data_IF_799085904681
#
_entry.id   IF_799085904681
#
_cell.length_a   1.000
_cell.length_b   1.000
_cell.length_c   1.000
_cell.angle_alpha   90.00
_cell.angle_beta   90.00
_cell.angle_gamma   90.00
#
_symmetry.space_group_name_H-M   'P 1'
#
loop_
_entity.id
_entity.type
_entity.pdbx_description
1 polymer ?
#
# COMPACT_ATOMS: atom_id res chain seq x y z
N UNK A 1 -16.91 -6.45 -11.00
CA UNK A 1 -14.84 -6.62 -10.31
C UNK A 1 -13.93 -5.62 -10.42
N UNK A 2 -13.32 -4.37 -10.42
CA UNK A 2 -12.53 -3.63 -10.86
C UNK A 2 -10.93 -4.06 -11.01
N UNK A 3 -10.55 -4.51 -11.59
CA UNK A 3 -9.11 -4.86 -11.87
C UNK A 3 -8.16 -4.37 -12.18
N UNK A 4 -8.69 -3.12 -12.94
CA UNK A 4 -7.98 -2.33 -13.42
C UNK A 4 -7.31 -1.57 -12.90
N UNK A 5 -8.06 -1.31 -11.12
CA UNK A 5 -6.99 -0.55 -10.36
C UNK A 5 -5.67 -0.88 -10.00
N UNK A 6 -5.35 -2.13 -10.54
CA UNK A 6 -4.01 -2.77 -9.97
C UNK A 6 -2.90 -2.24 -10.81
N UNK A 7 -3.40 -1.53 -11.83
CA UNK A 7 -2.48 -0.93 -13.07
C UNK A 7 -1.75 0.21 -12.39
N UNK A 8 -2.68 1.18 -11.18
CA UNK A 8 -2.07 2.36 -10.32
C UNK A 8 -0.70 1.98 -10.10
N UNK A 9 -0.69 0.30 -9.32
CA UNK A 9 0.21 -0.19 -8.68
C UNK A 9 1.63 -0.57 -9.72
N UNK A 10 1.15 -0.48 -10.97
CA UNK A 10 2.46 -0.98 -11.84
C UNK A 10 3.20 0.31 -12.18
N UNK A 11 1.95 1.40 -12.21
CA UNK A 11 2.17 2.93 -12.19
C UNK A 11 3.36 3.26 -11.48
N UNK A 12 3.20 2.96 -10.39
CA UNK A 12 3.75 3.15 -9.11
C UNK A 12 5.38 2.73 -9.06
N UNK A 13 5.20 1.30 -9.13
CA UNK A 13 6.25 0.61 -9.00
C UNK A 13 7.34 1.01 -10.40
N UNK A 14 6.98 1.60 -11.64
CA UNK A 14 7.87 1.60 -12.97
C UNK A 14 8.18 2.97 -12.75
N UNK A 15 7.17 3.86 -12.45
CA UNK A 15 7.54 5.54 -11.79
C UNK A 15 8.57 5.62 -10.85
N UNK A 16 8.54 4.83 -10.01
CA UNK A 16 9.36 4.58 -8.99
C UNK A 16 10.98 4.04 -9.62
N UNK A 17 11.25 2.90 -9.99
CA UNK A 17 12.15 2.62 -11.01
C UNK A 17 13.24 3.58 -11.92
N UNK A 18 12.03 4.35 -12.55
CA UNK A 18 12.39 5.40 -13.31
C UNK A 18 12.86 6.56 -12.46
N UNK A 19 12.44 6.98 -11.60
CA UNK A 19 13.07 8.29 -10.98
C UNK A 19 14.67 7.72 -10.10
N UNK A 20 14.90 6.14 -9.42
CA UNK A 20 15.46 5.66 -8.97
C UNK A 20 17.15 5.44 -10.23
N UNK A 21 16.53 5.04 -11.49
CA UNK A 21 17.34 5.02 -12.70
C UNK A 21 17.76 6.39 -12.98
N UNK A 22 17.04 8.19 -12.22
CA UNK A 22 17.43 9.05 -12.93
C UNK A 22 17.25 9.49 -14.28
N UNK A 23 16.22 8.86 -15.16
CA UNK A 23 15.72 9.23 -16.03
C UNK A 23 14.71 10.08 -16.52
N UNK A 24 15.23 10.87 -17.41
CA UNK A 24 14.28 12.56 -17.60
C UNK A 24 13.10 12.24 -17.16
N UNK A 25 12.38 13.32 -16.57
CA UNK A 25 10.92 13.31 -16.31
C UNK A 25 10.00 12.66 -17.10
N UNK A 26 10.20 13.79 -18.27
CA UNK A 26 9.11 13.24 -19.51
C UNK A 26 9.30 11.06 -19.89
N UNK A 27 10.11 10.90 -20.18
CA UNK A 27 10.87 9.45 -20.21
C UNK A 27 9.87 8.47 -19.22
N UNK A 28 10.35 9.12 -18.05
CA UNK A 28 9.75 8.65 -16.62
C UNK A 28 8.24 9.01 -16.87
N UNK A 29 7.60 9.78 -17.34
CA UNK A 29 5.64 9.85 -17.79
C UNK A 29 5.63 8.55 -18.66
N UNK A 30 6.47 8.61 -19.90
CA UNK A 30 6.04 7.79 -20.64
C UNK A 30 6.41 6.12 -20.01
N UNK A 31 6.63 5.99 -19.41
CA UNK A 31 7.41 4.80 -18.91
C UNK A 31 6.03 4.31 -17.68
N UNK A 32 5.20 5.43 -17.02
CA UNK A 32 4.56 5.34 -15.80
C UNK A 32 2.99 5.17 -16.86
N UNK A 33 3.29 5.97 -18.05
CA UNK A 33 1.55 5.87 -19.02
C UNK A 33 1.38 4.44 -19.82
N UNK A 34 2.54 4.00 -20.21
CA UNK A 34 2.78 2.43 -20.64
C UNK A 34 2.86 1.49 -19.45
N UNK A 35 3.45 1.61 -18.80
CA UNK A 35 3.42 0.28 -17.78
C UNK A 35 1.76 0.24 -17.58
N UNK A 36 1.04 1.46 -17.55
CA UNK A 36 -0.37 1.24 -16.83
C UNK A 36 -1.30 1.22 -18.44
N UNK A 37 -0.82 0.86 -19.53
CA UNK A 37 -1.70 0.47 -20.42
C UNK A 37 -1.32 -1.51 -20.47
N UNK A 38 0.12 -1.44 -20.91
CA UNK A 38 0.55 -2.57 -21.14
C UNK A 38 -0.06 -4.10 -19.77
N UNK A 39 -0.20 -3.52 -18.71
CA UNK A 39 -0.70 -4.91 -18.22
C UNK A 39 -1.48 -4.93 -17.82
N UNK A 40 -2.45 -4.55 -19.02
CA UNK A 40 -4.12 -4.58 -19.42
C UNK A 40 -4.47 -5.03 -20.63
N UNK A 41 -2.89 -5.43 -21.12
CA UNK A 41 -3.25 -5.86 -22.74
C UNK A 41 -3.75 -7.67 -22.35
N UNK A 42 -4.06 -8.22 -22.31
CA UNK A 42 -4.59 -9.79 -22.21
C UNK A 42 -3.47 -10.42 -22.57
N UNK A 43 -3.32 -11.48 -22.63
CA UNK A 43 -2.22 -12.41 -23.18
C UNK A 43 -2.95 -13.72 -22.85
N UNK A 44 -3.65 -14.44 -23.88
CA UNK A 44 -4.75 -15.67 -24.07
C UNK A 44 -5.39 -15.65 -23.39
N UNK A 45 -6.31 -14.48 -22.88
CA UNK A 45 -7.26 -13.89 -22.35
C UNK A 45 -7.18 -13.17 -20.38
N UNK A 46 -6.04 -13.23 -20.28
CA UNK A 46 -5.52 -12.86 -19.23
C UNK A 46 -4.33 -11.67 -19.10
N UNK A 47 -4.92 -10.39 -18.47
CA UNK A 47 -4.16 -9.56 -17.96
C UNK A 47 -3.16 -9.82 -16.84
N UNK A 48 -2.30 -8.44 -16.64
CA UNK A 48 -1.28 -9.06 -15.18
C UNK A 48 -2.63 -8.13 -14.64
N UNK A 49 -2.91 -7.49 -14.46
CA UNK A 49 -3.86 -6.70 -13.56
C UNK A 49 -5.23 -7.68 -13.65
N UNK A 50 -5.93 -8.48 -13.92
CA UNK A 50 -6.47 -9.95 -13.62
C UNK A 50 -5.53 -10.65 -12.83
N UNK A 51 -4.76 -11.51 -12.92
CA UNK A 51 -3.36 -12.28 -12.47
C UNK A 51 -3.54 -11.90 -10.89
N UNK A 52 -3.36 -10.36 -11.08
CA UNK A 52 -2.45 -10.12 -9.37
C UNK A 52 -3.92 -10.31 -8.59
N UNK A 53 -4.94 -9.40 -9.39
CA UNK A 53 -6.35 -9.55 -8.51
C UNK A 53 -6.64 -11.02 -8.03
N UNK A 54 -6.50 -11.98 -8.97
CA UNK A 54 -6.82 -13.49 -8.77
C UNK A 54 -6.10 -13.90 -7.42
N UNK A 55 -4.76 -13.10 -7.15
CA UNK A 55 -4.20 -14.22 -6.29
C UNK A 55 -4.13 -13.08 -4.93
N UNK A 56 -4.33 -11.61 -4.93
CA UNK A 56 -4.37 -10.69 -3.87
C UNK A 56 -5.99 -10.20 -3.47
N UNK A 57 -6.92 -10.69 -4.43
CA UNK A 57 -7.70 -9.93 -4.43
C UNK A 57 -8.45 -8.69 -4.60
N UNK A 58 -9.32 -8.17 -3.92
CA UNK A 58 -9.81 -6.45 -3.92
C UNK A 58 -8.70 -5.67 -3.78
N UNK A 59 -8.05 -4.63 -4.25
CA UNK A 59 -6.93 -3.72 -3.81
C UNK A 59 -7.27 -3.06 -2.50
N UNK A 60 -6.34 -2.84 -1.26
CA UNK A 60 -6.63 -2.03 -0.21
C UNK A 60 -6.92 -0.46 -0.55
N UNK A 61 -7.90 0.24 -0.41
CA UNK A 61 -7.26 2.05 -0.33
C UNK A 61 -6.05 2.62 0.20
N UNK A 62 -5.73 1.66 1.17
CA UNK A 62 -4.40 2.00 1.84
C UNK A 62 -3.35 1.89 0.33
N UNK A 63 -3.23 0.58 -0.10
CA UNK A 63 -2.46 0.67 -1.23
C UNK A 63 -2.64 1.45 -2.61
N UNK A 64 -3.81 1.78 -2.56
CA UNK A 64 -4.01 2.49 -4.27
C UNK A 64 -3.66 4.22 -4.11
N UNK A 65 -3.89 4.53 -2.43
CA UNK A 65 -3.03 6.18 -1.85
C UNK A 65 -1.80 6.08 -2.30
N UNK A 66 -1.06 4.95 -1.42
CA UNK A 66 0.33 4.85 -1.32
C UNK A 66 1.01 4.66 -2.88
N UNK A 67 0.42 4.01 -3.58
CA UNK A 67 0.30 3.63 -5.39
C UNK A 67 0.22 5.42 -5.53
N UNK A 68 -0.66 5.95 -5.82
CA UNK A 68 -0.96 7.20 -6.05
C UNK A 68 0.37 8.08 -5.78
N UNK A 69 0.34 8.43 -4.27
CA UNK A 69 1.25 9.49 -3.75
C UNK A 69 2.48 8.50 -4.68
N UNK A 70 3.32 7.76 -5.00
CA UNK A 70 4.23 7.00 -5.23
C UNK A 70 4.38 7.11 -6.80
N UNK A 71 3.81 7.96 -7.51
CA UNK A 71 3.16 8.20 -8.88
C UNK A 71 4.42 9.33 -8.58
N UNK A 72 3.22 10.63 -7.79
CA UNK A 72 3.30 11.50 -7.92
C UNK A 72 4.82 12.37 -7.47
N UNK A 73 5.27 11.53 -6.44
CA UNK A 73 6.36 11.02 -5.51
C UNK A 73 8.18 11.41 -6.85
N UNK A 74 7.49 10.51 -8.20
CA UNK A 74 8.39 9.72 -9.03
C UNK A 74 8.66 11.32 -9.65
N UNK A 75 7.70 11.67 -9.91
CA UNK A 75 7.71 12.70 -10.80
C UNK A 75 8.31 14.21 -10.52
N UNK A 76 8.24 14.57 -9.27
CA UNK A 76 8.91 16.13 -8.38
C UNK A 76 10.81 15.43 -8.46
N UNK A 77 11.52 16.60 -8.81
CA UNK A 77 12.71 16.72 -8.90
C UNK A 77 13.61 16.49 -7.19
N UNK A 78 12.81 16.41 -5.77
CA UNK A 78 12.97 16.34 -4.48
C UNK A 78 12.87 14.45 -4.32
N UNK A 79 13.61 14.23 -4.02
CA UNK A 79 13.41 12.81 -3.09
C UNK A 79 13.43 12.81 -2.22
N UNK A 80 12.17 13.19 -1.51
CA UNK A 80 11.51 13.10 0.03
C UNK A 80 11.10 11.53 -0.09
N UNK A 81 11.79 10.64 0.85
CA UNK A 81 11.26 9.69 0.74
C UNK A 81 9.71 9.71 1.35
N UNK A 82 8.98 9.21 0.73
CA UNK A 82 7.33 8.75 1.15
C UNK A 82 7.29 8.05 2.42
N UNK A 83 7.56 7.24 2.92
CA UNK A 83 7.85 6.51 3.98
C UNK A 83 8.80 6.28 4.52
N UNK A 84 9.75 6.66 6.28
CA UNK A 84 10.37 6.18 7.01
C UNK A 84 10.47 4.84 7.88
N UNK A 85 11.53 4.39 8.38
CA UNK A 85 11.49 3.00 8.69
C UNK A 85 10.53 2.95 9.82
N UNK A 86 10.18 4.02 11.03
CA UNK A 86 8.82 4.07 11.67
C UNK A 86 7.60 4.07 11.21
N UNK A 87 7.91 4.45 9.68
CA UNK A 87 6.26 4.11 9.25
C UNK A 87 6.21 2.45 8.44
N UNK A 88 7.37 1.69 8.26
CA UNK A 88 7.53 0.68 7.57
C UNK A 88 7.22 -0.26 8.96
N UNK A 89 8.04 -0.27 9.91
CA UNK A 89 7.27 -0.48 11.27
C UNK A 89 6.33 -1.03 12.10
N UNK A 90 5.28 0.50 11.84
CA UNK A 90 4.21 0.00 12.48
C UNK A 90 3.38 -0.71 11.34
N UNK A 91 3.32 -0.55 10.21
CA UNK A 91 2.44 -1.03 9.16
C UNK A 91 2.61 -2.86 8.99
N UNK A 92 3.95 -2.58 9.62
CA UNK A 92 4.29 -4.64 9.66
C UNK A 92 3.73 -5.03 11.16
N UNK A 93 3.98 -4.70 11.85
CA UNK A 93 3.59 -4.48 13.41
C UNK A 93 2.15 -5.16 13.12
N UNK A 94 1.09 -3.97 12.66
CA UNK A 94 0.04 -3.39 12.56
C UNK A 94 -0.66 -4.98 11.78
N UNK A 95 -0.16 -4.83 10.50
CA UNK A 95 -0.30 -6.34 9.66
C UNK A 95 -0.17 -7.18 10.44
N UNK A 96 0.90 -7.43 11.28
CA UNK A 96 0.97 -8.66 11.85
C UNK A 96 0.40 -9.44 12.83
N UNK A 97 -0.12 -8.15 13.71
CA UNK A 97 -1.39 -8.16 14.57
C UNK A 97 -2.60 -9.13 14.18
N UNK A 98 -2.73 -8.17 13.02
CA UNK A 98 -4.38 -8.33 12.18
C UNK A 98 -3.87 -9.65 11.93
N UNK A 99 -3.08 -10.14 10.83
CA UNK A 99 -3.02 -11.60 10.09
C UNK A 99 -3.34 -13.14 11.31
N UNK A 100 -1.84 -12.49 11.94
CA UNK A 100 -2.40 -13.36 13.03
C UNK A 100 -3.59 -14.16 13.65
N UNK A 101 -4.38 -12.73 14.19
CA UNK A 101 -5.77 -12.56 14.65
C UNK A 101 -6.49 -13.65 13.39
N UNK A 102 -6.80 -13.39 12.57
CA UNK A 102 -7.15 -13.59 11.22
C UNK A 102 -7.04 -15.31 11.25
N UNK A 103 -6.00 -15.66 11.63
CA UNK A 103 -5.18 -17.05 11.42
C UNK A 103 -5.75 -17.63 12.39
N UNK A 104 -6.72 -17.14 13.39
CA UNK A 104 -6.63 -17.78 14.82
C UNK A 104 -5.57 -18.19 15.99
N UNK A 105 -4.34 -17.37 15.58
CA UNK A 105 -3.00 -17.85 15.96
C UNK A 105 -3.25 -17.05 17.93
N UNK A 106 -3.86 -15.69 17.58
CA UNK A 106 -4.04 -14.81 19.33
C UNK A 106 -4.82 -15.23 19.81
N UNK A 107 -5.05 -15.03 20.80
CA UNK A 107 -6.25 -15.43 21.66
C UNK A 107 -7.54 -14.44 21.80
N UNK A 108 -7.89 -13.48 21.15
CA UNK A 108 -8.55 -12.32 20.77
C UNK A 108 -8.70 -12.55 18.66
N UNK A 109 -10.05 -11.64 18.52
CA UNK A 109 -10.19 -11.69 17.54
C UNK A 109 -10.35 -10.49 16.70
N UNK A 110 -9.84 -9.83 16.45
CA UNK A 110 -9.53 -8.56 16.05
C UNK A 110 -10.83 -8.12 14.74
N UNK A 111 -10.64 -9.43 13.70
CA UNK A 111 -11.21 -9.21 12.52
C UNK A 111 -12.58 -8.82 12.27
N UNK A 112 -13.08 -10.26 13.49
CA UNK A 112 -14.70 -10.40 13.42
C UNK A 112 -15.45 -9.53 14.75
N UNK A 113 -15.18 -8.86 15.10
CA UNK A 113 -15.84 -7.78 16.06
C UNK A 113 -16.76 -6.78 15.03
N UNK A 114 -17.40 -6.73 16.67
CA UNK A 114 -18.86 -6.13 15.88
C UNK A 114 -18.39 -4.29 15.23
N UNK A 115 -18.91 -3.95 14.37
CA UNK A 115 -18.69 -2.98 13.17
C UNK A 115 -18.32 -1.58 14.24
N UNK A 116 -19.01 -1.52 15.44
CA UNK A 116 -18.30 -0.18 16.34
C UNK A 116 -17.17 -0.32 16.73
N UNK A 117 -16.77 -1.39 17.28
CA UNK A 117 -15.32 -1.92 17.98
C UNK A 117 -14.36 -1.60 16.92
N UNK A 118 -14.73 -2.23 15.75
CA UNK A 118 -13.34 -2.09 14.40
C UNK A 118 -13.34 -0.82 13.69
N UNK A 119 -14.55 0.15 14.14
CA UNK A 119 -14.07 1.44 13.59
C UNK A 119 -13.68 1.86 14.63
N UNK A 120 -13.62 1.85 16.11
CA UNK A 120 -12.95 2.64 16.97
C UNK A 120 -11.49 2.26 17.12
N UNK A 121 -11.01 0.88 16.54
CA UNK A 121 -9.77 0.36 16.47
C UNK A 121 -8.85 0.93 15.12
N UNK A 122 -10.05 1.00 14.50
CA UNK A 122 -9.77 1.56 13.11
C UNK A 122 -9.08 3.24 13.25
N UNK A 123 -9.91 4.43 14.02
CA UNK A 123 -9.71 5.35 14.32
C UNK A 123 -8.61 5.09 15.18
N UNK A 124 -8.66 4.80 15.81
CA UNK A 124 -7.40 4.67 17.12
C UNK A 124 -5.82 4.54 16.13
N UNK A 125 -6.12 2.87 15.31
CA UNK A 125 -5.01 3.30 14.51
C UNK A 125 -4.57 4.51 13.90
N UNK A 126 -5.29 4.60 13.13
CA UNK A 126 -5.19 6.57 12.07
C UNK A 126 -4.15 7.29 12.88
N UNK A 127 -4.93 7.97 14.21
CA UNK A 127 -4.77 8.50 15.28
C UNK A 127 -2.94 8.28 15.49
N UNK A 128 -2.65 6.97 15.90
CA UNK A 128 -1.47 6.43 16.05
C UNK A 128 -0.42 6.36 15.15
N UNK A 129 -0.72 6.37 14.21
CA UNK A 129 -0.13 6.15 12.58
C UNK A 129 0.14 7.63 12.37
N UNK A 130 -0.49 8.83 12.06
CA UNK A 130 -0.59 9.97 12.35
C UNK A 130 0.61 10.71 13.30
N UNK A 131 1.12 10.65 14.39
CA UNK A 131 2.02 10.97 15.21
C UNK A 131 3.01 10.18 15.37
N UNK A 132 3.25 8.95 14.56
CA UNK A 132 4.31 8.07 14.39
C UNK A 132 4.84 8.58 12.64
N UNK A 133 4.20 9.06 11.63
CA UNK A 133 4.75 9.55 10.43
C UNK A 133 3.17 10.22 9.82
N UNK A 134 3.41 11.32 9.98
CA UNK A 134 2.10 12.28 9.07
C UNK A 134 1.74 11.69 7.53
N UNK A 135 2.38 11.53 6.69
CA UNK A 135 2.22 10.81 5.53
C UNK A 135 1.38 9.99 5.62
N UNK A 136 2.23 8.81 6.74
CA UNK A 136 1.23 7.38 6.81
C UNK A 136 -0.41 7.96 7.53
N UNK A 137 -0.48 8.61 8.34
CA UNK A 137 -1.96 9.29 9.34
C UNK A 137 -2.34 9.39 8.11
N UNK A 138 -2.22 10.57 6.94
CA UNK A 138 -3.14 10.88 6.02
C UNK A 138 -3.49 9.51 5.53
N UNK A 139 -2.67 8.96 4.82
CA UNK A 139 -3.24 7.58 4.21
C UNK A 139 -4.12 6.95 4.72
N UNK A 140 -4.44 6.37 5.85
CA UNK A 140 -5.20 6.30 7.05
C UNK A 140 -6.08 6.80 6.72
N UNK A 141 -6.15 8.27 7.25
CA UNK A 141 -7.38 8.65 6.92
C UNK A 141 -8.24 8.69 5.90
N UNK A 142 -7.63 8.82 4.62
CA UNK A 142 -8.18 8.67 3.02
C UNK A 142 -9.01 6.95 3.36
N UNK A 143 -8.18 5.89 3.79
CA UNK A 143 -8.89 4.81 3.98
C UNK A 143 -9.90 4.49 4.78
N UNK A 144 -10.02 5.63 6.37
CA UNK A 144 -11.24 5.59 6.99
C UNK A 144 -12.18 6.58 6.62
N UNK A 145 -12.01 6.99 5.18
CA UNK A 145 -13.01 8.06 4.61
C UNK A 145 -13.89 7.50 3.60
N UNK A 146 -12.90 6.90 2.91
CA UNK A 146 -13.27 5.99 2.04
C UNK A 146 -14.27 4.46 2.34
N UNK A 147 -13.87 4.14 3.92
CA UNK A 147 -14.59 3.50 4.44
C UNK A 147 -16.05 3.62 4.33
N UNK A 148 -16.27 4.91 5.29
CA UNK A 148 -17.13 5.59 5.54
C UNK A 148 -18.19 5.49 4.40
N UNK A 149 -17.65 6.21 2.88
CA UNK A 149 -18.22 6.03 1.96
C UNK A 149 -18.84 4.60 0.77
N UNK A 150 -18.28 3.64 1.76
CA UNK A 150 -18.54 2.12 1.11
C UNK A 150 -17.83 2.00 -0.52
N UNK A 151 -16.95 2.75 -0.37
CA UNK A 151 -15.75 2.53 -1.81
C UNK A 151 -15.54 1.08 -1.89
N UNK A 152 -15.34 0.04 -1.32
CA UNK A 152 -15.03 -1.11 -1.57
C UNK A 152 -16.13 -2.31 -1.27
N UNK A 153 -16.39 -3.15 -2.18
CA UNK A 153 -17.75 -4.31 -1.70
C UNK A 153 -17.35 -4.58 -0.12
N UNK A 154 -16.17 -4.99 0.68
CA UNK A 154 -16.02 -5.27 1.66
C UNK A 154 -16.50 -4.40 3.03
N UNK A 155 -17.41 -5.22 3.81
CA UNK A 155 -17.86 -4.10 5.36
C UNK A 155 -16.82 -4.22 5.96
N UNK A 156 -15.52 -4.64 5.75
CA UNK A 156 -14.89 -4.77 7.44
C UNK A 156 -13.97 -3.72 7.03
N UNK A 157 -13.49 -2.71 8.13
CA UNK A 157 -12.84 -1.37 8.07
C UNK A 157 -11.27 -2.01 7.42
N UNK A 158 -10.58 -2.77 8.34
CA UNK A 158 -9.16 -3.58 7.57
C UNK A 158 -9.07 -3.64 7.07
N UNK A 159 -9.88 -4.07 5.62
CA UNK A 159 -9.56 -4.19 4.00
C UNK A 159 -9.15 -3.18 3.30
N UNK A 160 -9.68 -1.88 3.89
CA UNK A 160 -9.29 -0.10 3.15
C UNK A 160 -7.93 -0.17 3.80
N UNK A 161 -7.81 -0.30 5.35
CA UNK A 161 -6.11 0.20 5.90
C UNK A 161 -5.49 -0.74 5.39
N UNK A 162 -5.08 -2.08 5.14
CA UNK A 162 -4.60 -2.67 5.02
C UNK A 162 -4.67 -4.22 4.11
N UNK A 163 -3.62 -4.74 3.27
CA UNK A 163 -3.89 -5.52 2.47
C UNK A 163 -2.17 -6.63 2.16
N UNK A 164 -2.29 -7.59 2.14
CA UNK A 164 -1.27 -8.33 2.09
C UNK A 164 0.06 -7.53 1.46
N UNK A 165 -0.27 -7.32 -0.05
CA UNK A 165 1.00 -6.26 -0.94
C UNK A 165 1.27 -5.70 0.37
N UNK A 166 0.68 -4.36 0.93
CA UNK A 166 1.07 -3.87 1.81
C UNK A 166 1.41 -4.05 2.86
N UNK A 167 1.62 -4.84 3.83
CA UNK A 167 2.25 -5.36 4.38
C UNK A 167 3.55 -6.39 3.96
N UNK A 168 3.67 -6.93 2.81
CA UNK A 168 4.81 -7.54 2.32
C UNK A 168 5.52 -6.84 2.08
N UNK A 169 4.93 -5.47 1.73
CA UNK A 169 6.12 -4.10 1.05
C UNK A 169 7.00 -3.61 2.31
N UNK A 170 6.29 -3.46 3.31
CA UNK A 170 6.72 -2.96 5.26
C UNK A 170 7.94 -4.22 5.33
N UNK A 171 7.38 -5.18 4.96
CA UNK A 171 8.66 -6.10 5.27
C UNK A 171 9.83 -5.92 4.53
N UNK A 172 9.88 -5.59 3.24
CA UNK A 172 10.78 -5.15 2.29
C UNK A 172 11.09 -3.90 2.58
N UNK A 173 10.59 -3.24 3.03
CA UNK A 173 11.16 -1.70 3.44
C UNK A 173 12.11 -1.82 4.77
N UNK A 174 12.14 -2.51 5.74
CA UNK A 174 12.56 -3.00 7.42
C UNK A 174 13.89 -3.44 6.49
N UNK A 175 13.79 -4.54 6.02
CA UNK A 175 14.64 -4.97 5.34
C UNK A 175 15.64 -4.46 4.85
N UNK A 176 15.28 -3.49 3.41
CA UNK A 176 15.92 -2.21 2.88
C UNK A 176 16.87 -1.24 4.03
N UNK A 177 15.92 -1.02 4.37
CA UNK A 177 16.73 -0.03 6.43
C UNK A 177 17.76 -1.02 6.49
N UNK A 178 17.84 -1.98 7.21
CA UNK A 178 18.30 -3.06 7.47
C UNK A 178 19.77 -2.98 7.18
N UNK A 179 20.25 -3.13 5.36
CA UNK A 179 21.01 -3.42 4.72
C UNK A 179 21.67 -1.90 4.58
N UNK A 180 20.45 -0.93 4.06
CA UNK A 180 21.68 0.28 4.12
C UNK A 180 22.43 0.58 5.23
N UNK A 181 21.31 0.43 6.63
CA UNK A 181 22.33 0.60 7.87
C UNK A 181 23.76 -0.05 7.90
N UNK A 182 23.99 -1.26 7.78
CA UNK A 182 24.99 -1.85 7.92
C UNK A 182 26.02 -1.72 6.63
N UNK A 183 25.47 -1.59 5.39
CA UNK A 183 26.81 -0.72 4.43
C UNK A 183 26.95 0.10 5.03
N UNK A 184 26.40 1.56 5.04
CA UNK A 184 27.22 2.69 5.92
C UNK A 184 27.92 2.74 6.94
N UNK A 185 27.83 1.66 7.58
CA UNK A 185 29.18 1.15 8.79
C UNK A 185 29.96 0.50 8.32
N UNK A 186 30.44 -0.22 7.19
CA UNK A 186 31.69 -0.24 7.04
C UNK A 186 32.46 0.67 6.31
#
# INVERSE_FOLDING_TARGET
MNYYVFSILYMAIFGYFGHMAKIKISTNIALIILSGIVVNIPFNGLSITMLTYSFVGEMSVFLFTLSLMSIFESLRVSSRTLMNLKAFIFIFIFGLILYLSVLNILPFDLYYQPREITIIIGCAITILAYFIHKPLGFIYLISLFAYGLGVLSSKNIFDYLIDVPTWVFSMMGIVGFGIKRLVKRR
#
